data_IF_428411845595
#
_entry.id   IF_428411845595
#
_cell.length_a   1.000
_cell.length_b   1.000
_cell.length_c   1.000
_cell.angle_alpha   90.00
_cell.angle_beta   90.00
_cell.angle_gamma   90.00
#
_symmetry.space_group_name_H-M   'P 1'
#
loop_
_entity.id
_entity.type
_entity.pdbx_description
1 polymer ?
#
# COMPACT_ATOMS: atom_id res chain seq x y z
N UNK A 1 -0.31 -38.64 8.91
CA UNK A 1 0.09 -38.06 9.76
C UNK A 1 -0.15 -36.80 8.99
N UNK A 2 -0.85 -36.08 8.89
CA UNK A 2 -1.19 -34.10 8.14
C UNK A 2 -0.92 -33.38 9.07
N UNK A 3 0.53 -32.97 9.51
CA UNK A 3 0.48 -31.64 10.32
C UNK A 3 -0.18 -30.44 9.88
N UNK A 4 -1.69 -30.40 10.39
CA UNK A 4 -2.29 -29.15 10.14
C UNK A 4 -1.46 -28.19 10.16
N UNK A 5 -0.27 -27.11 9.48
CA UNK A 5 0.15 -26.10 9.81
C UNK A 5 -1.23 -25.13 10.04
N UNK A 6 -1.30 -25.00 11.57
CA UNK A 6 -2.54 -24.02 11.71
C UNK A 6 -1.89 -22.57 11.30
N UNK A 7 -2.32 -22.18 10.68
CA UNK A 7 -2.11 -21.03 9.85
C UNK A 7 -3.17 -19.74 10.57
N UNK A 8 -2.09 -19.10 11.47
CA UNK A 8 -2.72 -18.09 12.53
C UNK A 8 -3.31 -16.61 11.72
N UNK A 9 -4.62 -16.60 12.04
CA UNK A 9 -5.62 -15.40 11.22
C UNK A 9 -4.60 -14.34 11.56
N UNK A 10 -4.61 -13.55 10.60
CA UNK A 10 -3.85 -12.42 10.59
C UNK A 10 -4.97 -11.05 9.78
N UNK A 11 -4.80 -9.53 11.01
CA UNK A 11 -5.84 -8.77 10.79
C UNK A 11 -4.53 -8.05 9.42
N UNK A 12 -4.62 -7.83 8.38
CA UNK A 12 -4.35 -7.52 7.32
C UNK A 12 -4.59 -5.92 6.71
N UNK A 13 -4.48 -4.74 7.08
CA UNK A 13 -4.59 -3.60 7.31
C UNK A 13 -4.37 -3.23 5.21
N UNK A 14 -4.95 -2.72 4.54
CA UNK A 14 -4.74 -1.96 3.25
C UNK A 14 -4.97 -0.50 2.96
N UNK A 15 -4.04 0.08 2.68
CA UNK A 15 -4.14 1.52 2.59
C UNK A 15 -4.80 1.82 1.26
N UNK A 16 -5.96 2.01 1.20
CA UNK A 16 -7.39 2.14 0.10
C UNK A 16 -7.64 3.58 -0.40
N UNK A 17 -6.76 4.45 0.23
CA UNK A 17 -7.16 6.17 -0.02
C UNK A 17 -6.95 6.13 -1.33
N UNK A 18 -6.47 5.95 -2.91
CA UNK A 18 -6.43 5.72 -4.00
C UNK A 18 -7.63 4.86 -4.33
N UNK A 19 -8.52 4.25 -3.95
CA UNK A 19 -9.31 3.04 -3.91
C UNK A 19 -10.53 3.54 -5.39
N UNK A 20 -10.87 2.98 -6.10
CA UNK A 20 -11.66 3.47 -7.44
C UNK A 20 -11.58 3.70 -8.52
N UNK A 21 -11.81 3.63 -9.84
CA UNK A 21 -11.32 4.36 -10.72
C UNK A 21 -11.60 5.80 -11.30
N UNK A 22 -12.74 5.92 -10.51
CA UNK A 22 -13.12 7.82 -10.69
C UNK A 22 -11.92 8.93 -10.40
N UNK A 23 -11.15 8.68 -9.56
CA UNK A 23 -9.85 9.42 -8.88
C UNK A 23 -8.81 9.22 -9.22
N UNK A 24 -8.23 8.19 -9.73
CA UNK A 24 -6.81 7.69 -10.21
C UNK A 24 -7.31 6.39 -10.70
N UNK A 25 -7.57 6.61 -12.30
CA UNK A 25 -7.91 5.17 -13.16
C UNK A 25 -6.87 4.08 -13.18
N UNK A 26 -5.75 4.09 -13.03
CA UNK A 26 -4.68 2.87 -12.98
C UNK A 26 -4.89 1.87 -11.39
N UNK A 27 -4.29 2.90 -10.43
CA UNK A 27 -3.83 2.57 -9.35
C UNK A 27 -5.31 2.51 -8.28
N UNK A 28 -5.98 3.10 -8.89
CA UNK A 28 -7.43 2.84 -7.95
C UNK A 28 -8.01 1.43 -8.70
N UNK A 29 -8.37 1.15 -9.69
CA UNK A 29 -8.39 0.03 -10.28
C UNK A 29 -7.60 -1.23 -10.39
N UNK A 30 -6.18 -1.15 -9.45
CA UNK A 30 -5.91 -2.10 -9.29
C UNK A 30 -6.36 -2.24 -7.75
N UNK A 31 -6.10 -1.31 -7.09
CA UNK A 31 -6.64 -1.95 -5.45
C UNK A 31 -8.16 -2.69 -5.46
N UNK A 32 -9.00 -2.32 -6.23
CA UNK A 32 -10.48 -2.20 -6.24
C UNK A 32 -10.51 -4.14 -6.76
N UNK A 33 -9.31 -4.44 -7.73
CA UNK A 33 -9.50 -5.65 -8.56
C UNK A 33 -8.88 -6.71 -7.16
N UNK A 34 -7.51 -6.02 -6.79
CA UNK A 34 -6.76 -6.50 -5.49
C UNK A 34 -7.52 -7.34 -4.75
N UNK A 35 -8.48 -6.06 -3.62
CA UNK A 35 -9.56 -6.18 -2.61
C UNK A 35 -10.22 -7.52 -3.31
N UNK A 36 -11.41 -7.51 -4.12
CA UNK A 36 -12.45 -8.28 -4.60
C UNK A 36 -11.89 -9.56 -4.74
N UNK A 37 -10.23 -10.00 -5.56
CA UNK A 37 -10.03 -11.00 -5.43
C UNK A 37 -9.43 -11.40 -3.96
N UNK A 38 -8.50 -10.68 -3.08
CA UNK A 38 -7.95 -11.43 -1.65
C UNK A 38 -9.70 -11.40 -1.02
N UNK A 39 -11.17 -10.96 -1.39
CA UNK A 39 -11.80 -10.97 -0.01
C UNK A 39 -12.38 -12.44 -0.75
N UNK A 40 -12.65 -13.15 -1.79
CA UNK A 40 -13.23 -13.81 -2.93
C UNK A 40 -12.35 -14.91 -1.97
N UNK A 41 -11.06 -14.71 -2.40
CA UNK A 41 -9.80 -16.25 -2.21
C UNK A 41 -9.56 -16.17 -0.60
N UNK A 42 -9.51 -15.59 -0.20
CA UNK A 42 -9.42 -15.70 1.42
C UNK A 42 -10.07 -15.80 2.33
N UNK A 43 -10.11 -17.16 2.89
CA UNK A 43 -11.45 -17.52 3.91
C UNK A 43 -11.21 -17.15 5.79
N UNK A 44 -9.65 -16.93 5.77
CA UNK A 44 -8.94 -16.92 7.37
C UNK A 44 -8.99 -15.97 7.92
N UNK A 45 -8.20 -14.89 6.87
CA UNK A 45 -7.98 -13.31 7.74
C UNK A 45 -8.66 -12.20 7.43
N UNK A 46 -8.40 -11.55 8.45
CA UNK A 46 -9.35 -9.74 8.44
C UNK A 46 -8.84 -8.80 7.70
N UNK A 47 -9.26 -8.30 7.71
CA UNK A 47 -9.21 -7.02 6.78
C UNK A 47 -9.35 -5.12 7.05
N UNK A 48 -8.84 -4.66 7.23
CA UNK A 48 -8.68 -3.03 7.60
C UNK A 48 -8.76 -2.36 6.16
N UNK A 49 -9.95 -1.61 5.47
CA UNK A 49 -9.45 -0.83 4.39
C UNK A 49 -9.12 0.43 4.95
N UNK A 50 -8.34 1.53 4.77
CA UNK A 50 -8.45 3.02 4.92
C UNK A 50 -9.22 3.69 3.94
N UNK A 51 -9.89 3.60 3.49
CA UNK A 51 -10.83 4.45 2.42
C UNK A 51 -10.85 5.96 2.31
N UNK A 52 -11.05 6.87 1.76
CA UNK A 52 -11.41 8.26 1.55
C UNK A 52 -13.13 8.37 0.62
N UNK A 53 -13.51 9.82 1.43
CA UNK A 53 -14.63 9.71 0.41
C UNK A 53 -14.17 10.05 -1.11
N UNK A 54 -15.15 9.78 -2.04
CA UNK A 54 -16.61 9.21 -2.00
C UNK A 54 -16.37 8.00 -1.72
N UNK A 55 -15.51 6.82 -1.50
CA UNK A 55 -15.55 5.69 -1.97
C UNK A 55 -15.78 5.16 -0.61
N UNK A 56 -15.63 5.43 0.63
CA UNK A 56 -16.46 5.12 1.80
C UNK A 56 -17.22 5.05 1.63
N UNK A 57 -18.08 5.93 1.61
CA UNK A 57 -19.63 5.79 1.52
C UNK A 57 -20.10 5.12 0.05
N UNK A 58 -19.23 4.78 -0.36
CA UNK A 58 -19.65 3.34 -1.29
C UNK A 58 -19.35 2.35 -1.50
N UNK A 59 -18.24 1.89 -0.57
CA UNK A 59 -18.12 0.65 -0.50
C UNK A 59 -18.89 0.00 0.68
N UNK A 60 -19.19 -1.53 0.08
CA UNK A 60 -20.02 -2.21 1.07
C UNK A 60 -18.93 -3.08 1.01
N UNK A 61 -18.71 -3.54 2.71
CA UNK A 61 -18.17 -4.55 3.28
C UNK A 61 -18.83 -6.29 2.23
N UNK A 62 -17.98 -6.98 1.53
CA UNK A 62 -18.82 -8.46 1.10
C UNK A 62 -18.79 -9.50 2.19
N UNK A 63 -18.72 -9.13 3.53
CA UNK A 63 -18.69 -9.69 4.34
C UNK A 63 -18.03 -9.59 5.58
N UNK A 64 -18.52 -9.87 6.84
CA UNK A 64 -17.70 -9.38 8.51
C UNK A 64 -16.46 -9.49 8.63
N UNK A 65 -15.78 -10.57 7.66
CA UNK A 65 -14.43 -9.84 7.99
C UNK A 65 -13.31 -8.69 7.28
N UNK A 66 -14.24 -8.28 6.82
CA UNK A 66 -13.95 -6.80 6.05
C UNK A 66 -14.56 -5.76 6.94
N UNK A 67 -13.57 -4.79 7.45
CA UNK A 67 -13.91 -3.15 7.85
C UNK A 67 -13.02 -2.39 7.56
N UNK A 68 -14.50 -1.47 7.34
CA UNK A 68 -13.35 0.52 6.38
C UNK A 68 -13.79 1.41 7.26
N UNK A 69 -12.45 1.66 7.21
CA UNK A 69 -12.00 3.23 8.43
C UNK A 69 -11.78 4.43 7.39
N UNK A 70 -12.79 5.79 7.75
CA UNK A 70 -12.93 6.95 6.88
C UNK A 70 -11.63 7.18 7.13
N UNK A 71 -11.31 7.94 6.66
CA UNK A 71 -9.45 8.54 6.40
C UNK A 71 -9.50 10.02 5.61
N UNK A 72 -9.36 10.80 6.38
CA UNK A 72 -9.06 12.49 5.60
C UNK A 72 -7.80 13.00 5.07
N UNK A 73 -7.05 12.07 5.54
CA UNK A 73 -5.59 12.21 4.79
C UNK A 73 -5.26 11.70 3.69
N UNK A 74 -4.86 12.87 2.89
CA UNK A 74 -4.79 13.11 1.46
C UNK A 74 -3.25 12.64 0.89
N UNK A 75 -3.34 11.54 -0.28
CA UNK A 75 -1.34 11.40 -0.31
C UNK A 75 -0.41 12.82 -0.73
N UNK A 76 0.15 12.71 -1.03
CA UNK A 76 2.06 13.00 -1.13
C UNK A 76 1.32 14.65 -0.35
N UNK A 77 1.38 14.32 1.25
CA UNK A 77 0.85 15.78 1.94
C UNK A 77 1.84 15.22 3.47
N UNK A 78 2.40 16.89 3.92
CA UNK A 78 3.56 16.19 5.09
C UNK A 78 2.19 15.57 6.31
N UNK A 79 0.93 16.03 5.91
CA UNK A 79 -0.31 15.46 7.14
C UNK A 79 -0.11 14.03 7.07
N UNK A 80 0.26 13.18 5.91
CA UNK A 80 0.30 11.54 5.88
C UNK A 80 1.25 11.48 6.37
N UNK A 81 2.69 12.23 6.70
CA UNK A 81 3.39 11.97 7.64
C UNK A 81 3.46 11.53 8.95
N UNK A 82 1.89 12.58 9.25
CA UNK A 82 1.67 12.69 11.01
C UNK A 82 0.47 12.05 11.30
N UNK A 83 -0.42 12.50 10.40
CA UNK A 83 -1.84 12.41 10.30
C UNK A 83 -1.89 10.89 10.45
N UNK A 84 -1.97 9.87 9.59
CA UNK A 84 -1.93 9.26 9.03
C UNK A 84 -1.15 8.38 9.87
N UNK A 85 -0.35 8.18 10.61
CA UNK A 85 0.67 7.32 11.78
C UNK A 85 -0.70 7.47 12.45
N UNK A 86 -0.79 8.57 13.37
CA UNK A 86 -1.76 8.52 14.25
C UNK A 86 -2.87 8.02 13.52
N UNK A 87 -3.81 7.69 12.88
CA UNK A 87 -4.91 7.02 12.04
C UNK A 87 -4.46 5.11 12.52
N UNK A 88 -3.66 5.47 11.53
CA UNK A 88 -2.92 3.82 11.87
C UNK A 88 -2.44 3.45 13.36
N UNK A 89 -2.44 3.83 14.33
CA UNK A 89 -1.65 3.30 15.51
C UNK A 89 -3.13 3.13 16.41
N UNK A 90 -4.21 3.83 15.66
CA UNK A 90 -5.77 3.61 16.55
C UNK A 90 -6.18 2.31 16.45
N UNK A 91 -5.27 1.62 15.49
CA UNK A 91 -6.24 0.24 14.59
C UNK A 91 -5.05 -0.63 15.22
N UNK A 92 -5.03 -1.90 15.28
CA UNK A 92 -5.14 -3.72 15.77
C UNK A 92 -4.73 -4.43 14.30
N UNK A 93 -3.31 -4.39 14.08
CA UNK A 93 -3.12 -5.50 12.87
C UNK A 93 -2.16 -5.78 12.66
N UNK A 94 -1.57 -6.69 12.17
CA UNK A 94 -0.35 -7.68 12.20
C UNK A 94 0.72 -7.24 10.73
N UNK A 95 -0.11 -6.76 9.75
CA UNK A 95 0.60 -6.43 8.22
C UNK A 95 -0.04 -5.13 7.86
N UNK A 96 -0.28 -4.07 7.13
CA UNK A 96 0.39 -3.28 6.39
C UNK A 96 0.56 -3.32 4.80
N UNK A 97 -0.59 -3.73 3.89
CA UNK A 97 -0.38 -3.42 2.59
C UNK A 97 -0.12 -1.82 1.90
N UNK A 98 1.09 -1.08 1.40
CA UNK A 98 0.69 -0.26 0.32
C UNK A 98 0.89 -0.41 -0.80
N UNK A 99 -0.63 -0.40 -1.46
CA UNK A 99 -0.85 -0.95 -2.93
C UNK A 99 -0.35 0.59 -3.68
N UNK A 100 0.53 1.27 -3.16
CA UNK A 100 1.52 2.10 -3.86
C UNK A 100 2.88 2.55 -3.10
N UNK A 101 3.87 3.02 -3.58
CA UNK A 101 5.14 3.54 -3.31
C UNK A 101 4.79 4.18 -2.24
N UNK A 102 3.98 4.82 -1.88
CA UNK A 102 3.77 6.27 -0.84
C UNK A 102 3.17 5.73 0.46
N UNK A 103 3.91 5.95 1.55
CA UNK A 103 4.17 5.52 2.56
C UNK A 103 4.44 6.40 3.60
N UNK A 104 4.01 6.51 5.46
CA UNK A 104 4.51 6.94 5.99
C UNK A 104 5.35 6.28 6.23
N UNK A 105 6.75 7.83 6.02
CA UNK A 105 8.09 7.32 6.63
C UNK A 105 8.82 6.43 7.49
N UNK A 106 8.28 7.31 8.76
CA UNK A 106 8.58 6.90 10.31
C UNK A 106 7.42 5.43 10.78
N UNK A 107 6.48 4.87 9.64
CA UNK A 107 5.74 4.01 10.43
C UNK A 107 6.53 3.03 10.12
N UNK A 108 7.34 2.00 11.34
CA UNK A 108 7.89 1.21 11.17
C UNK A 108 7.32 -0.23 11.29
N UNK A 109 5.79 -0.64 11.32
CA UNK A 109 5.24 -2.07 11.94
C UNK A 109 5.72 -2.35 10.02
N UNK A 110 5.14 -3.88 10.32
CA UNK A 110 5.27 -4.62 8.97
C UNK A 110 4.34 -4.29 8.19
N UNK A 111 5.05 -4.22 7.04
CA UNK A 111 4.44 -3.93 5.60
C UNK A 111 4.86 -4.33 4.63
N UNK A 112 4.69 -4.30 3.75
CA UNK A 112 4.35 -5.16 1.94
C UNK A 112 4.24 -3.67 1.40
N UNK A 113 4.64 -3.23 0.25
CA UNK A 113 3.82 -2.61 -0.87
C UNK A 113 4.42 -2.93 -2.44
N UNK A 114 3.07 -2.91 -3.33
CA UNK A 114 3.10 -2.57 -4.36
C UNK A 114 4.06 -1.77 -5.51
N UNK A 115 4.82 -1.95 -6.17
CA UNK A 115 5.59 -1.14 -7.08
C UNK A 115 5.03 -0.95 -8.32
N UNK A 116 4.23 -0.20 -8.81
CA UNK A 116 3.91 -0.65 -10.32
C UNK A 116 5.21 0.12 -11.64
N UNK A 117 5.67 1.12 -11.20
CA UNK A 117 6.99 1.12 -11.88
C UNK A 117 8.17 1.73 -10.80
N UNK A 118 8.80 2.79 -11.57
CA UNK A 118 10.01 3.04 -11.15
C UNK A 118 9.98 4.47 -11.99
N UNK A 119 9.02 5.27 -13.32
CA UNK A 119 9.35 6.10 -13.68
C UNK A 119 9.04 7.33 -13.10
N UNK A 120 8.12 7.33 -12.14
CA UNK A 120 8.58 8.68 -10.98
C UNK A 120 8.99 9.02 -10.23
N UNK A 121 9.90 7.97 -9.81
CA UNK A 121 11.27 8.09 -9.50
C UNK A 121 12.23 9.44 -10.11
N UNK A 122 12.65 8.67 -11.60
CA UNK A 122 13.35 10.03 -11.98
C UNK A 122 12.82 10.85 -12.60
N UNK A 123 11.21 10.50 -12.92
CA UNK A 123 10.74 11.59 -13.53
C UNK A 123 9.17 11.73 -12.73
N UNK A 124 9.44 12.80 -11.79
CA UNK A 124 7.93 13.03 -10.60
C UNK A 124 7.11 13.84 -11.32
N UNK A 125 7.31 14.33 -12.30
CA UNK A 125 5.79 14.83 -13.30
C UNK A 125 6.32 16.65 -12.79
N UNK A 126 4.96 17.07 -12.88
CA UNK A 126 4.99 18.58 -12.59
C UNK A 126 4.38 18.67 -11.02
N UNK A 127 3.85 17.71 -10.45
CA UNK A 127 3.86 18.20 -9.01
C UNK A 127 4.97 18.27 -7.90
N UNK A 128 5.94 17.89 -8.81
CA UNK A 128 7.70 17.55 -8.27
C UNK A 128 8.09 19.22 -8.85
N UNK A 129 8.05 20.43 -8.47
CA UNK A 129 8.44 21.06 -9.19
C UNK A 129 9.83 21.69 -8.37
N UNK A 130 9.55 21.74 -7.46
CA UNK A 130 10.99 22.46 -6.60
C UNK A 130 11.81 20.80 -6.39
N UNK A 131 13.54 21.30 -6.11
CA UNK A 131 14.02 20.39 -5.41
C UNK A 131 14.30 19.65 -4.30
N UNK A 132 13.13 20.46 -3.10
CA UNK A 132 13.37 19.79 -1.84
C UNK A 132 11.76 19.15 -1.87
N UNK A 133 10.68 18.77 -3.23
CA UNK A 133 9.63 18.34 -3.22
C UNK A 133 10.20 16.77 -4.12
N UNK A 134 11.18 17.01 -5.17
CA UNK A 134 12.08 16.08 -5.74
C UNK A 134 12.54 14.88 -4.88
N UNK A 135 13.28 15.37 -3.79
CA UNK A 135 14.21 15.06 -2.43
C UNK A 135 13.45 14.36 -1.74
N UNK A 136 11.97 15.11 -1.60
CA UNK A 136 11.03 14.09 -0.32
C UNK A 136 10.51 13.31 -1.00
N UNK A 137 9.69 13.31 -2.38
CA UNK A 137 9.69 12.11 -3.29
C UNK A 137 10.29 10.81 -3.27
N UNK A 138 11.71 11.36 -3.53
CA UNK A 138 12.67 10.12 -3.71
C UNK A 138 12.82 9.24 -2.17
N UNK A 139 12.74 10.04 -0.91
CA UNK A 139 13.23 9.63 -0.01
C UNK A 139 12.11 8.90 0.19
N UNK A 140 10.26 9.37 0.35
CA UNK A 140 9.19 8.17 0.71
C UNK A 140 9.26 7.07 -0.20
N UNK A 141 9.96 6.94 -1.77
CA UNK A 141 9.91 6.16 -2.58
C UNK A 141 11.09 4.97 -2.05
N UNK A 142 12.11 5.24 -1.54
CA UNK A 142 13.11 4.42 -1.46
C UNK A 142 12.76 3.77 0.02
N UNK A 143 12.02 4.38 0.79
CA UNK A 143 11.88 4.16 2.51
C UNK A 143 10.72 3.15 2.26
N UNK A 144 10.18 3.40 1.38
CA UNK A 144 9.05 2.47 1.13
C UNK A 144 9.38 1.01 1.28
N UNK A 145 10.25 0.88 -0.22
CA UNK A 145 10.76 -0.18 -0.42
C UNK A 145 11.60 -0.63 0.52
N UNK A 146 12.12 0.03 1.04
CA UNK A 146 13.78 -0.43 2.15
C UNK A 146 12.96 -1.47 3.38
N UNK A 147 12.44 -0.57 3.98
CA UNK A 147 11.13 -0.55 4.57
C UNK A 147 9.95 -1.97 5.16
N UNK A 148 9.84 -2.37 3.84
CA UNK A 148 8.79 -3.42 3.30
C UNK A 148 9.29 -4.84 3.77
N UNK A 149 8.86 -5.70 4.45
CA UNK A 149 9.22 -6.66 3.95
C UNK A 149 9.28 -7.60 2.89
N UNK A 150 8.04 -7.40 2.04
CA UNK A 150 7.67 -8.21 0.34
C UNK A 150 7.71 -6.91 0.12
N UNK A 151 7.95 -7.07 -1.67
CA UNK A 151 7.77 -6.34 -2.30
C UNK A 151 6.99 -6.66 -3.51
N UNK A 152 5.27 -6.31 -3.92
CA UNK A 152 4.71 -6.75 -5.32
C UNK A 152 5.31 -6.06 -6.34
N UNK A 153 5.91 -6.41 -7.35
CA UNK A 153 5.78 -5.36 -8.79
C UNK A 153 5.06 -6.21 -9.82
N UNK A 154 4.87 -5.01 -9.96
CA UNK A 154 3.22 -6.02 -11.22
C UNK A 154 3.71 -6.37 -12.18
N UNK A 155 5.20 -6.43 -12.56
CA UNK A 155 5.87 -7.07 -14.26
C UNK A 155 7.08 -7.58 -14.07
N UNK A 156 7.73 -8.39 -14.05
CA UNK A 156 8.86 -8.65 -14.42
C UNK A 156 9.99 -7.57 -14.75
N UNK A 157 9.58 -6.71 -15.58
CA UNK A 157 10.65 -5.46 -15.89
C UNK A 157 10.56 -4.03 -14.51
N UNK A 158 9.31 -4.24 -14.21
CA UNK A 158 9.87 -3.65 -12.55
C UNK A 158 10.85 -4.28 -11.61
N UNK A 159 10.16 -5.64 -11.43
CA UNK A 159 11.18 -6.55 -10.82
C UNK A 159 12.58 -6.40 -10.60
N UNK A 160 13.33 -6.29 -12.41
CA UNK A 160 14.63 -5.96 -12.43
C UNK A 160 15.05 -4.64 -12.62
N UNK A 161 14.03 -3.55 -12.48
CA UNK A 161 14.14 -2.35 -12.60
C UNK A 161 14.53 -1.74 -11.22
N UNK A 162 13.78 -2.45 -9.90
CA UNK A 162 14.04 -2.32 -8.79
C UNK A 162 15.58 -2.58 -8.34
N UNK A 163 15.68 -4.40 -8.53
CA UNK A 163 17.26 -4.31 -8.17
C UNK A 163 18.10 -3.65 -8.88
N UNK A 164 18.21 -3.44 -9.99
CA UNK A 164 19.21 -3.02 -10.32
C UNK A 164 19.19 -1.40 -10.00
N UNK A 165 17.98 -0.47 -9.82
CA UNK A 165 18.54 0.90 -9.37
C UNK A 165 18.65 1.34 -7.74
N UNK A 166 18.09 0.44 -7.23
CA UNK A 166 17.76 0.70 -5.85
C UNK A 166 18.64 -0.60 -4.66
N UNK A 167 19.32 -0.99 -5.17
CA UNK A 167 19.78 -2.60 -4.74
C UNK A 167 19.26 -3.85 -3.61
N UNK A 168 18.16 -3.63 -4.12
CA UNK A 168 17.20 -4.53 -3.78
C UNK A 168 17.50 -6.30 -3.55
N UNK A 169 17.38 -6.89 -2.85
CA UNK A 169 17.70 -8.27 -2.85
C UNK A 169 16.33 -8.63 -3.80
N UNK A 170 16.54 -9.76 -5.04
CA UNK A 170 15.28 -9.91 -5.61
C UNK A 170 14.47 -11.03 -4.89
N UNK A 171 15.09 -11.67 -4.08
CA UNK A 171 13.92 -12.97 -3.10
C UNK A 171 13.15 -12.02 -2.43
N UNK A 172 13.40 -10.44 -1.83
CA UNK A 172 12.18 -9.43 -1.45
C UNK A 172 11.34 -9.17 -2.10
N UNK A 173 11.34 -9.40 -3.68
CA UNK A 173 10.38 -9.44 -4.63
C UNK A 173 9.61 -9.89 -5.50
N UNK A 174 8.28 -9.82 -5.59
CA UNK A 174 7.71 -11.22 -5.88
C UNK A 174 7.02 -10.66 -7.24
#
# INVERSE_FOLDING_TARGET
MNSGTITKNMIIAIDARMYGASQFSGIGTYIQKLTDELFMLDKTNEYILFLREPEFSRFNPPNERVTKVLTKVQHYTLTEQTSFILELMKHKFDLIHYPHFNSPILYRKKSICTIHDITPFYYPGHKAKSGFRQWAYRTVFKSTMHKSRKIIAVSNSTKRDIVRHFNINSEKIE
#
